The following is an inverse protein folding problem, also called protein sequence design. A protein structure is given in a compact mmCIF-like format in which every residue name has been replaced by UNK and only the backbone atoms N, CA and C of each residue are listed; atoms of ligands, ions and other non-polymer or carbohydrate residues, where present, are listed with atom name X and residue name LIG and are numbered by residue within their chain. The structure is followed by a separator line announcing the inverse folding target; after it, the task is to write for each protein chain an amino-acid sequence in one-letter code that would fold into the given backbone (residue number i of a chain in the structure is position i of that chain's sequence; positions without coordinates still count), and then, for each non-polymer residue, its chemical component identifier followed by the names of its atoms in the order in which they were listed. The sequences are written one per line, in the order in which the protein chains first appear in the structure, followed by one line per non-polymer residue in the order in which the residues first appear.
data_IF_982457717437
#
_entry.id   IF_982457717437
#
_cell.length_a   1.000
_cell.length_b   1.000
_cell.length_c   1.000
_cell.angle_alpha   90.00
_cell.angle_beta   90.00
_cell.angle_gamma   90.00
#
_symmetry.space_group_name_H-M   'P 1'
#
loop_
_entity.id
_entity.type
_entity.pdbx_description
1 polymer ?
#
# COMPACT_ATOMS: atom_id res chain seq x y z
N UNK A 1 23.27 60.36 29.41
CA UNK A 1 23.74 59.36 27.88
C UNK A 1 24.24 58.10 28.41
N UNK A 2 22.97 57.73 27.71
CA UNK A 2 24.03 56.50 27.03
C UNK A 2 25.46 55.10 27.53
N UNK A 3 24.87 53.65 27.96
CA UNK A 3 24.22 52.91 26.69
C UNK A 3 24.04 51.45 27.43
N UNK A 4 23.82 50.81 26.91
CA UNK A 4 22.82 49.66 27.45
C UNK A 4 23.77 48.82 26.85
N UNK A 5 23.85 47.46 27.81
CA UNK A 5 24.38 46.02 27.08
C UNK A 5 23.26 45.20 28.02
N UNK A 6 22.23 44.63 26.74
CA UNK A 6 22.07 43.04 26.88
C UNK A 6 22.48 42.07 26.30
N UNK A 7 23.20 41.55 26.42
CA UNK A 7 23.15 39.65 26.00
C UNK A 7 22.66 39.16 25.19
N UNK A 8 22.30 39.22 23.86
CA UNK A 8 21.04 38.12 23.32
C UNK A 8 22.26 37.19 22.82
N UNK A 9 22.19 36.19 23.32
CA UNK A 9 22.60 34.90 23.32
C UNK A 9 21.92 34.16 21.98
N UNK A 10 22.01 33.99 20.64
CA UNK A 10 20.89 33.40 19.59
C UNK A 10 21.68 31.90 19.69
N UNK A 11 21.30 31.38 20.12
CA UNK A 11 21.57 30.00 19.84
C UNK A 11 20.63 29.15 18.77
N UNK A 12 21.30 29.34 17.20
CA UNK A 12 20.53 28.71 16.06
C UNK A 12 21.57 27.23 16.25
N UNK A 13 20.03 26.27 16.71
CA UNK A 13 20.17 25.27 16.82
C UNK A 13 19.74 24.85 15.50
N UNK A 14 21.01 24.39 13.95
CA UNK A 14 20.91 23.68 13.56
C UNK A 14 19.92 22.10 13.84
N UNK A 15 19.48 22.12 13.07
CA UNK A 15 17.96 20.32 13.41
C UNK A 15 18.94 19.26 11.97
N UNK A 16 19.97 18.38 11.90
CA UNK A 16 20.29 17.63 10.83
C UNK A 16 18.71 17.46 10.72
N UNK A 17 18.46 17.19 9.33
CA UNK A 17 17.52 16.81 8.63
C UNK A 17 18.00 15.14 8.04
N UNK A 18 17.43 14.11 9.37
CA UNK A 18 17.89 12.77 9.04
C UNK A 18 17.10 12.58 8.07
N UNK A 19 16.99 12.36 6.64
CA UNK A 19 16.13 11.58 5.74
C UNK A 19 15.74 10.20 6.29
N UNK A 20 14.62 10.22 7.55
CA UNK A 20 13.88 8.57 7.66
C UNK A 20 14.02 7.62 5.78
N UNK A 21 15.15 7.47 5.69
CA UNK A 21 14.37 5.82 4.78
C UNK A 21 13.59 4.64 5.27
N UNK A 22 12.16 4.83 5.23
CA UNK A 22 11.62 4.10 5.94
C UNK A 22 11.76 2.43 5.03
N UNK A 23 12.85 1.40 5.11
CA UNK A 23 13.39 0.63 4.68
C UNK A 23 11.88 -0.13 4.92
N UNK A 24 10.77 -0.55 3.94
CA UNK A 24 9.65 -1.50 3.72
C UNK A 24 10.58 -2.21 3.51
N UNK A 25 11.02 -3.24 4.59
CA UNK A 25 10.69 -4.43 4.48
C UNK A 25 9.53 -5.24 4.18
N UNK A 26 8.93 -4.95 3.47
CA UNK A 26 7.34 -6.04 3.59
C UNK A 26 7.49 -7.65 3.10
N UNK A 27 8.00 -8.49 4.34
CA UNK A 27 7.67 -9.76 4.32
C UNK A 27 7.19 -10.34 2.81
N UNK A 28 7.61 -10.78 1.78
CA UNK A 28 7.78 -11.14 0.65
C UNK A 28 6.75 -13.00 1.17
N UNK A 29 5.63 -13.30 0.54
CA UNK A 29 5.69 -14.69 1.14
C UNK A 29 6.08 -15.33 -0.57
N UNK A 30 6.80 -16.18 -0.64
CA UNK A 30 7.26 -16.97 -1.70
C UNK A 30 5.61 -18.19 -1.43
N UNK A 31 5.32 -17.86 -2.90
CA UNK A 31 4.24 -18.90 -3.22
C UNK A 31 4.85 -19.73 -3.93
N UNK A 32 4.21 -21.17 -3.85
CA UNK A 32 5.22 -22.28 -4.66
C UNK A 32 4.60 -22.20 -6.44
N UNK A 33 5.47 -22.73 -7.66
CA UNK A 33 5.28 -22.31 -9.14
C UNK A 33 4.05 -22.46 -9.37
N UNK A 34 3.47 -23.66 -8.81
CA UNK A 34 1.64 -24.08 -9.22
C UNK A 34 0.60 -23.29 -8.51
N UNK A 35 0.76 -22.45 -7.73
CA UNK A 35 -0.18 -21.72 -6.73
C UNK A 35 -1.08 -21.60 -7.69
N UNK A 36 -2.46 -21.12 -7.38
CA UNK A 36 -4.06 -21.19 -8.03
C UNK A 36 -4.18 -20.30 -6.80
N UNK A 37 -4.47 -19.34 -6.49
CA UNK A 37 -5.47 -18.50 -5.45
C UNK A 37 -7.09 -19.40 -5.85
N UNK A 38 -7.71 -19.49 -3.78
CA UNK A 38 -8.82 -19.99 -4.15
C UNK A 38 -10.18 -19.80 -5.26
N UNK A 39 -10.83 -20.35 -5.82
CA UNK A 39 -12.21 -19.41 -6.26
C UNK A 39 -13.34 -19.59 -5.80
N UNK A 40 -13.38 -18.82 -4.29
CA UNK A 40 -13.84 -18.64 -3.70
C UNK A 40 -15.03 -17.63 -2.95
N UNK A 41 -15.02 -16.58 -4.04
CA UNK A 41 -15.56 -15.26 -4.16
C UNK A 41 -15.88 -15.22 -5.91
N UNK A 42 -16.71 -14.10 -5.75
CA UNK A 42 -17.42 -14.11 -7.15
C UNK A 42 -17.36 -11.56 -7.24
N UNK A 43 -16.70 -11.75 -7.65
CA UNK A 43 -17.28 -9.95 -7.93
C UNK A 43 -18.66 -9.74 -8.44
N UNK A 44 -19.11 -8.98 -7.73
CA UNK A 44 -20.96 -8.99 -8.10
C UNK A 44 -20.80 -7.50 -9.17
N UNK A 45 -19.68 -6.89 -8.31
CA UNK A 45 -19.87 -5.42 -9.14
C UNK A 45 -18.06 -4.72 -8.87
N UNK A 46 -17.58 -4.40 -10.35
CA UNK A 46 -16.11 -3.59 -10.52
C UNK A 46 -15.76 -2.92 -11.06
N UNK A 47 -15.88 -1.39 -10.35
CA UNK A 47 -15.67 -0.46 -10.95
C UNK A 47 -14.33 0.56 -10.88
N UNK A 48 -13.42 0.14 -12.25
CA UNK A 48 -11.90 0.57 -12.36
C UNK A 48 -11.88 2.23 -12.97
N UNK A 49 -10.94 2.97 -11.98
CA UNK A 49 -11.25 4.16 -12.66
C UNK A 49 -9.41 4.64 -12.77
N UNK A 50 -8.63 5.15 -13.85
CA UNK A 50 -7.48 5.30 -14.27
C UNK A 50 -7.33 6.54 -13.99
N UNK A 51 -6.29 7.43 -13.29
CA UNK A 51 -5.82 8.86 -13.44
C UNK A 51 -4.73 9.38 -13.70
N UNK A 52 -4.40 10.19 -14.48
CA UNK A 52 -3.02 10.26 -15.44
C UNK A 52 -3.01 11.62 -15.27
N UNK A 53 -3.12 12.25 -14.35
CA UNK A 53 -3.21 14.01 -14.29
C UNK A 53 -2.21 14.44 -13.65
N UNK A 54 -1.55 13.42 -12.44
CA UNK A 54 -0.14 13.35 -12.34
C UNK A 54 0.86 12.31 -12.66
N UNK A 55 2.28 12.81 -12.68
CA UNK A 55 2.99 12.31 -12.63
C UNK A 55 3.36 10.94 -12.63
N UNK A 56 2.53 10.51 -12.21
CA UNK A 56 2.55 8.69 -11.88
C UNK A 56 0.84 8.52 -12.05
N UNK A 57 0.69 7.44 -12.91
CA UNK A 57 -0.40 6.51 -12.60
C UNK A 57 -1.05 6.25 -11.30
N UNK A 58 -2.61 6.30 -11.41
CA UNK A 58 -3.12 6.24 -9.59
C UNK A 58 -4.45 5.59 -10.73
N UNK A 59 -4.57 4.35 -9.66
CA UNK A 59 -5.58 3.65 -9.97
C UNK A 59 -6.53 3.23 -8.72
N UNK A 60 -7.98 3.43 -8.40
CA UNK A 60 -8.79 3.13 -8.01
C UNK A 60 -9.69 2.09 -8.26
N UNK A 61 -9.92 0.78 -8.08
CA UNK A 61 -10.66 -0.25 -7.77
C UNK A 61 -11.87 -0.27 -6.69
N UNK A 62 -12.85 -0.35 -6.95
CA UNK A 62 -13.84 -0.64 -6.35
C UNK A 62 -14.89 -1.64 -6.74
N UNK A 63 -14.56 -2.63 -6.25
CA UNK A 63 -15.23 -4.23 -6.11
C UNK A 63 -15.86 -4.38 -4.73
N UNK A 64 -17.06 -4.72 -5.14
CA UNK A 64 -18.00 -6.39 -4.48
C UNK A 64 -17.81 -7.17 -4.55
N UNK A 65 -17.31 -8.26 -3.55
CA UNK A 65 -17.25 -9.24 -3.43
C UNK A 65 -18.04 -10.19 -2.55
N UNK A 66 -18.65 -11.20 -2.94
CA UNK A 66 -19.79 -12.30 -2.23
C UNK A 66 -18.65 -13.60 -2.19
N UNK A 67 -19.03 -14.07 -0.75
CA UNK A 67 -18.40 -15.37 -0.71
C UNK A 67 -19.24 -16.56 -1.29
N UNK A 68 -18.48 -17.37 -2.49
CA UNK A 68 -19.65 -18.30 -2.84
C UNK A 68 -19.26 -19.74 -2.37
N UNK A 69 -18.07 -20.25 -1.53
CA UNK A 69 -17.21 -20.64 -0.90
C UNK A 69 -18.52 -21.40 0.29
N UNK A 70 -18.11 -22.34 0.18
CA UNK A 70 -18.77 -23.48 1.50
C UNK A 70 -18.41 -23.20 3.33
N UNK A 71 -17.41 -22.22 3.26
CA UNK A 71 -17.05 -22.03 4.61
C UNK A 71 -16.44 -20.10 4.52
N UNK A 72 -16.77 -19.82 5.62
CA UNK A 72 -16.13 -18.20 5.70
C UNK A 72 -14.11 -17.90 5.14
N UNK A 73 -14.22 -17.02 4.88
CA UNK A 73 -12.96 -16.69 3.75
C UNK A 73 -12.93 -15.24 4.30
N UNK A 74 -11.21 -14.77 4.85
CA UNK A 74 -10.67 -14.23 4.86
C UNK A 74 -9.74 -13.61 3.91
N UNK A 75 -9.06 -13.73 3.10
CA UNK A 75 -7.93 -13.70 2.16
C UNK A 75 -8.80 -13.25 0.36
N UNK A 76 -8.36 -12.50 0.24
CA UNK A 76 -8.55 -12.20 -1.20
C UNK A 76 -7.19 -11.68 -2.08
N UNK A 77 -6.86 -12.78 -3.15
CA UNK A 77 -5.98 -12.40 -3.88
C UNK A 77 -5.71 -11.50 -4.95
N UNK A 78 -5.31 -10.03 -5.28
CA UNK A 78 -5.30 -9.29 -5.90
C UNK A 78 -4.06 -9.44 -7.15
N UNK A 79 -4.26 -9.61 -8.37
CA UNK A 79 -3.50 -9.85 -9.45
C UNK A 79 -3.46 -8.49 -9.87
N UNK A 80 -1.18 -8.35 -10.23
CA UNK A 80 -0.97 -7.52 -11.25
C UNK A 80 -0.26 -8.44 -12.29
N UNK A 81 0.09 -7.16 -13.23
CA UNK A 81 0.56 -7.67 -14.57
C UNK A 81 2.28 -7.90 -14.24
N UNK A 82 2.93 -8.62 -14.27
CA UNK A 82 4.28 -8.81 -13.68
C UNK A 82 5.00 -7.41 -14.65
N UNK A 83 5.18 -7.09 -15.43
CA UNK A 83 5.40 -5.77 -15.88
C UNK A 83 4.92 -4.38 -14.86
N UNK A 84 3.95 -4.50 -14.18
CA UNK A 84 3.31 -3.41 -13.40
C UNK A 84 3.99 -4.02 -11.80
N UNK A 85 4.36 -4.87 -11.28
CA UNK A 85 4.44 -5.29 -10.18
C UNK A 85 5.09 -4.82 -9.27
N UNK A 86 6.15 -4.80 -9.71
CA UNK A 86 7.71 -3.83 -9.37
C UNK A 86 7.78 -2.33 -9.62
N UNK A 87 6.60 -2.12 -9.93
CA UNK A 87 6.54 -0.48 -10.01
C UNK A 87 5.40 0.30 -9.00
N UNK A 88 4.66 -0.66 -8.58
CA UNK A 88 3.63 -0.41 -7.43
C UNK A 88 4.29 0.48 -6.57
N UNK A 89 3.73 1.79 -6.41
CA UNK A 89 4.52 2.62 -5.08
C UNK A 89 4.00 2.26 -4.03
N UNK A 90 2.20 2.01 -3.99
CA UNK A 90 1.37 2.45 -2.94
C UNK A 90 0.38 1.30 -3.18
N UNK A 91 -0.05 0.36 -1.96
CA UNK A 91 -1.14 -0.14 -2.24
C UNK A 91 -1.88 -0.16 -1.09
N UNK A 92 -3.01 0.48 -1.20
CA UNK A 92 -4.36 0.26 -0.01
C UNK A 92 -5.43 0.04 -0.32
N UNK A 93 -5.48 -0.85 0.99
CA UNK A 93 -7.40 -1.27 0.41
C UNK A 93 -8.10 -1.34 1.87
N UNK A 94 -8.97 -0.51 1.89
CA UNK A 94 -10.19 0.02 2.93
C UNK A 94 -11.62 -0.42 2.46
N UNK A 95 -12.64 -0.50 3.64
CA UNK A 95 -13.63 -0.75 3.47
C UNK A 95 -14.44 0.31 3.22
N UNK A 96 -15.11 0.15 1.86
CA UNK A 96 -15.72 1.80 1.28
C UNK A 96 -16.87 2.02 2.55
N UNK A 97 -17.96 1.22 2.96
CA UNK A 97 -18.59 0.80 3.81
C UNK A 97 -18.42 1.56 5.09
N UNK A 98 -17.23 1.23 5.33
CA UNK A 98 -16.54 1.17 6.64
C UNK A 98 -15.34 1.98 6.83
N UNK A 99 -14.89 3.19 6.35
CA UNK A 99 -13.57 3.75 6.43
C UNK A 99 -12.77 3.91 7.48
N UNK A 100 -13.74 3.97 8.87
CA UNK A 100 -13.04 4.31 9.86
C UNK A 100 -12.25 2.98 10.72
N UNK A 101 -12.70 1.89 10.36
CA UNK A 101 -12.09 0.79 10.62
C UNK A 101 -10.93 0.81 10.04
N UNK A 102 -10.21 1.46 9.26
CA UNK A 102 -8.57 1.29 8.84
C UNK A 102 -8.49 0.75 7.62
N UNK A 103 -7.35 0.47 7.42
CA UNK A 103 -6.90 -0.53 6.51
C UNK A 103 -6.70 -2.09 6.45
N UNK A 104 -7.07 -2.62 5.31
CA UNK A 104 -6.89 -3.94 5.55
C UNK A 104 -5.41 -4.55 4.95
N UNK A 105 -5.00 -5.46 6.13
CA UNK A 105 -3.32 -6.33 5.73
C UNK A 105 -3.00 -6.65 4.62
N UNK A 106 -1.90 -5.99 4.13
CA UNK A 106 -2.00 -6.48 2.53
C UNK A 106 -0.44 -6.83 2.60
N UNK A 107 -0.47 -8.32 2.25
CA UNK A 107 0.87 -9.12 2.46
C UNK A 107 1.37 -9.60 0.35
N UNK A 108 2.23 -9.19 0.24
CA UNK A 108 2.98 -9.15 -0.98
C UNK A 108 3.76 -10.28 -1.24
N UNK A 109 3.05 -11.09 -2.61
CA UNK A 109 3.69 -12.71 -2.81
C UNK A 109 4.24 -12.56 -3.88
N UNK A 110 4.98 -13.62 -4.02
CA UNK A 110 5.83 -14.17 -5.05
C UNK A 110 5.87 -15.42 -5.46
N UNK A 111 5.10 -15.64 -6.74
CA UNK A 111 5.15 -17.05 -7.45
C UNK A 111 7.03 -17.05 -7.37
N UNK A 112 7.20 -18.41 -6.57
CA UNK A 112 8.68 -19.20 -6.93
C UNK A 112 8.78 -19.34 -8.12
N UNK A 113 9.27 -18.89 -9.03
CA UNK A 113 10.02 -19.17 -10.34
C UNK A 113 10.36 -20.45 -10.24
N UNK A 114 10.40 -21.88 -10.73
CA UNK A 114 11.19 -22.87 -10.69
C UNK A 114 12.44 -22.42 -12.13
N UNK A 115 13.92 -22.28 -11.75
CA UNK A 115 14.84 -22.25 -12.31
C UNK A 115 15.22 -23.05 -12.76
#
# INVERSE_FOLDING_TARGET
MRLLNAATTLCALFLPSTLVYADSTSSRLSLPPDFKPPQVFKNTNLVRNTNLEKGYVRETVNVVVENIGKKPQSDYYLPFPTNVYDKVGALEVRDKKAPEKGRFDVETTEVELSR
#
